data_IF_577988464355
#
_entry.id   IF_577988464355
#
_cell.length_a   1.000
_cell.length_b   1.000
_cell.length_c   1.000
_cell.angle_alpha   90.00
_cell.angle_beta   90.00
_cell.angle_gamma   90.00
#
_symmetry.space_group_name_H-M   'P 1'
#
loop_
_entity.id
_entity.type
_entity.pdbx_description
1 polymer ?
#
# COMPACT_ATOMS: atom_id res chain seq x y z
N UNK A 1 2.05 -9.91 -2.95
CA UNK A 1 0.81 -10.47 -2.09
C UNK A 1 -0.43 -9.32 -1.62
N UNK A 2 -1.48 -9.61 -1.49
CA UNK A 2 -2.44 -8.08 -0.89
C UNK A 2 -2.27 -8.71 0.66
N UNK A 3 -2.88 -7.59 1.57
CA UNK A 3 -2.30 -7.44 2.56
C UNK A 3 -3.36 -8.69 3.56
N UNK A 4 -2.62 -9.69 3.89
CA UNK A 4 -3.55 -10.71 4.08
C UNK A 4 -3.00 -11.92 5.16
N UNK A 5 -2.98 -11.36 6.79
CA UNK A 5 -2.38 -11.74 7.70
C UNK A 5 -2.18 -13.44 7.87
N UNK A 6 -2.99 -13.80 7.85
CA UNK A 6 -3.35 -15.46 7.59
C UNK A 6 -2.24 -15.78 6.91
N UNK A 7 -2.28 -15.46 5.77
CA UNK A 7 -1.38 -16.15 4.41
C UNK A 7 -0.05 -16.07 4.94
N UNK A 8 0.34 -14.41 5.38
CA UNK A 8 1.91 -14.08 5.74
C UNK A 8 2.05 -14.88 6.75
N UNK A 9 1.50 -15.18 8.03
CA UNK A 9 1.77 -15.92 8.95
C UNK A 9 2.26 -17.39 8.77
N UNK A 10 1.51 -17.99 7.52
CA UNK A 10 1.75 -18.99 6.77
C UNK A 10 2.48 -19.88 6.49
N UNK A 11 3.00 -18.74 5.48
CA UNK A 11 4.80 -18.53 4.72
C UNK A 11 5.47 -19.01 5.54
N UNK A 12 5.62 -17.46 5.96
CA UNK A 12 6.53 -17.36 7.02
C UNK A 12 6.82 -18.34 8.00
N UNK A 13 5.92 -18.93 8.58
CA UNK A 13 6.15 -20.55 9.11
C UNK A 13 6.63 -21.94 8.28
N UNK A 14 6.30 -21.64 7.30
CA UNK A 14 6.77 -23.07 6.26
C UNK A 14 8.03 -22.40 5.66
N UNK A 15 8.41 -21.13 5.37
CA UNK A 15 9.20 -20.90 4.69
C UNK A 15 9.91 -19.78 5.11
N UNK A 16 10.90 -19.87 6.30
CA UNK A 16 11.27 -18.95 7.19
C UNK A 16 12.02 -17.70 6.49
N UNK A 17 12.76 -18.29 5.16
CA UNK A 17 13.62 -17.13 4.67
C UNK A 17 13.02 -16.87 3.43
N UNK A 18 11.71 -16.65 3.46
CA UNK A 18 10.65 -16.38 2.21
C UNK A 18 9.98 -14.91 2.80
N UNK A 19 11.13 -13.42 1.96
CA UNK A 19 10.57 -12.16 2.47
C UNK A 19 9.09 -11.97 1.45
N UNK A 20 7.88 -11.79 2.34
CA UNK A 20 6.52 -11.52 1.96
C UNK A 20 6.36 -9.48 1.34
N UNK A 21 6.70 -9.37 0.71
CA UNK A 21 6.10 -7.74 -0.19
C UNK A 21 4.41 -7.75 -0.35
N UNK A 22 4.17 -6.32 0.00
CA UNK A 22 2.86 -6.18 -0.57
C UNK A 22 2.70 -5.84 -1.86
N UNK A 23 2.18 -5.94 -2.52
CA UNK A 23 1.89 -5.09 -4.53
C UNK A 23 1.32 -3.97 -3.75
N UNK A 24 1.87 -3.09 -3.69
CA UNK A 24 1.84 -1.28 -3.82
C UNK A 24 0.48 -0.83 -4.02
N UNK A 25 0.13 -1.24 -5.48
CA UNK A 25 -1.31 -1.47 -6.06
C UNK A 25 -2.31 -1.80 -5.51
N UNK A 26 -2.03 -2.77 -4.46
CA UNK A 26 -3.04 -3.44 -3.73
C UNK A 26 -2.86 -2.38 -2.12
N UNK A 27 -2.43 -2.18 -1.65
CA UNK A 27 -2.02 -1.07 -0.63
C UNK A 27 -2.49 0.55 -0.94
N UNK A 28 -2.47 0.83 -2.56
CA UNK A 28 -3.04 2.19 -2.65
C UNK A 28 -4.74 2.00 -2.53
N UNK A 29 -5.22 1.11 -3.43
CA UNK A 29 -6.41 0.34 -3.00
C UNK A 29 -7.20 0.13 -1.60
N UNK A 30 -6.55 -0.36 -0.72
CA UNK A 30 -6.58 -0.74 0.21
C UNK A 30 -6.70 0.55 1.09
N UNK A 31 -5.83 1.27 1.06
CA UNK A 31 -5.63 3.23 1.65
C UNK A 31 -7.29 3.89 0.97
N UNK A 32 -7.29 3.98 -0.35
CA UNK A 32 -8.41 4.03 -1.33
C UNK A 32 -10.10 4.63 -0.26
N UNK A 33 -10.01 2.82 0.01
CA UNK A 33 -11.58 2.32 0.84
C UNK A 33 -11.46 2.78 1.97
N UNK A 34 -10.32 3.85 2.69
CA UNK A 34 -10.65 4.18 3.74
C UNK A 34 -10.62 5.77 3.84
N UNK A 35 -10.67 6.57 3.06
CA UNK A 35 -10.82 8.07 2.98
C UNK A 35 -11.93 8.47 4.10
N UNK A 36 -13.03 7.12 4.62
CA UNK A 36 -13.94 7.73 5.24
C UNK A 36 -13.53 8.04 6.70
N UNK A 37 -12.14 7.41 7.02
CA UNK A 37 -11.42 7.71 8.08
C UNK A 37 -10.91 9.10 8.64
N UNK A 38 -10.59 9.73 7.43
CA UNK A 38 -10.08 10.94 7.75
C UNK A 38 -11.60 12.09 7.79
N UNK A 39 -11.31 13.07 8.78
CA UNK A 39 -12.51 14.28 8.72
C UNK A 39 -11.89 15.17 7.87
N UNK A 40 -11.43 15.46 7.07
CA UNK A 40 -10.86 16.60 6.63
C UNK A 40 -10.71 16.03 5.13
N UNK A 41 -11.00 15.89 3.96
CA UNK A 41 -10.95 15.55 2.81
C UNK A 41 -9.54 15.88 1.50
N UNK A 42 -9.28 16.79 2.15
CA UNK A 42 -7.78 17.49 1.66
C UNK A 42 -6.21 16.82 2.45
N UNK A 43 -6.59 16.66 4.02
CA UNK A 43 -5.82 15.61 4.39
C UNK A 43 -6.02 13.92 3.83
N UNK A 44 -6.75 13.62 3.64
CA UNK A 44 -6.91 12.24 2.92
C UNK A 44 -6.07 12.17 1.69
N UNK A 45 -6.44 13.64 0.84
CA UNK A 45 -5.61 13.34 -0.56
C UNK A 45 -3.83 13.64 -0.23
N UNK A 46 -3.63 14.38 0.67
CA UNK A 46 -2.32 14.64 1.29
C UNK A 46 -1.76 13.34 1.53
N UNK A 47 -2.10 12.59 2.61
CA UNK A 47 -2.09 11.31 2.92
C UNK A 47 -1.58 10.46 2.00
N UNK A 48 -2.66 10.51 0.55
CA UNK A 48 -2.90 9.42 -0.16
C UNK A 48 -1.63 9.40 -1.19
N UNK A 49 -1.42 11.02 -1.57
CA UNK A 49 -0.45 11.39 -1.92
C UNK A 49 1.33 10.80 -1.86
N UNK A 50 1.30 11.15 -0.31
CA UNK A 50 2.45 10.83 0.24
C UNK A 50 2.61 9.06 0.38
N UNK A 51 1.55 8.69 0.98
CA UNK A 51 2.26 7.17 0.85
C UNK A 51 2.27 6.39 -0.87
N UNK A 52 1.68 7.17 -1.96
CA UNK A 52 2.05 6.98 -2.99
C UNK A 52 3.42 7.35 -3.00
N UNK A 53 4.02 8.02 -3.08
CA UNK A 53 5.38 8.31 -3.10
C UNK A 53 6.45 7.20 -1.79
N UNK A 54 5.97 6.91 -0.55
CA UNK A 54 6.55 5.79 -0.27
C UNK A 54 6.39 4.04 -0.69
N UNK A 55 5.14 3.97 -1.29
CA UNK A 55 5.32 2.99 -2.47
C UNK A 55 5.55 3.23 -3.85
N UNK A 56 5.67 3.91 -4.69
CA UNK A 56 6.62 3.99 -6.01
C UNK A 56 7.51 4.94 -6.35
N UNK A 57 7.92 6.33 -4.91
CA UNK A 57 8.86 7.10 -5.96
C UNK A 57 9.64 6.30 -6.01
N UNK A 58 10.16 6.97 -6.82
CA UNK A 58 11.76 6.32 -7.39
C UNK A 58 13.24 7.45 -6.58
N UNK A 59 14.04 6.57 -7.21
CA UNK A 59 15.48 7.20 -6.58
C UNK A 59 15.38 8.15 -7.66
N UNK A 60 15.17 8.51 -8.64
CA UNK A 60 15.03 9.75 -9.69
C UNK A 60 14.44 10.68 -9.32
N UNK A 61 13.50 10.97 -8.32
CA UNK A 61 12.84 11.97 -7.77
C UNK A 61 13.65 12.42 -6.93
N UNK A 62 14.54 12.25 -6.40
CA UNK A 62 15.47 12.60 -5.16
C UNK A 62 14.58 12.55 -4.26
N UNK A 63 13.43 11.67 -3.46
CA UNK A 63 13.28 11.97 -2.50
C UNK A 63 13.43 11.11 -1.54
N UNK A 64 13.59 11.81 -0.33
CA UNK A 64 13.65 11.03 1.23
C UNK A 64 12.70 10.67 2.00
N UNK A 65 12.55 9.52 1.87
CA UNK A 65 11.57 8.40 2.34
C UNK A 65 11.24 8.59 3.65
N UNK A 66 12.34 9.17 4.60
CA UNK A 66 12.10 9.65 5.74
C UNK A 66 11.48 11.18 6.08
N UNK A 67 11.58 11.92 5.27
CA UNK A 67 11.12 13.42 5.22
C UNK A 67 9.58 12.86 4.53
N UNK A 68 9.32 12.44 3.69
CA UNK A 68 7.58 11.92 3.73
C UNK A 68 6.86 11.24 4.33
N UNK A 69 7.39 10.39 5.30
CA UNK A 69 6.88 9.92 6.32
C UNK A 69 6.74 10.28 7.52
N UNK A 70 7.64 11.20 7.84
CA UNK A 70 7.49 12.37 8.63
C UNK A 70 6.24 13.44 8.24
N UNK A 71 5.89 13.87 7.16
CA UNK A 71 4.88 14.63 6.60
C UNK A 71 3.75 13.90 7.10
N UNK A 72 3.94 12.52 6.26
CA UNK A 72 2.41 11.66 6.67
C UNK A 72 1.96 11.40 8.35
N UNK A 73 3.27 10.93 8.81
CA UNK A 73 2.51 11.45 10.53
C UNK A 73 2.21 12.87 11.10
N UNK A 74 2.65 13.50 10.36
CA UNK A 74 1.67 14.61 10.96
C UNK A 74 0.30 15.43 10.15
N UNK A 75 0.01 14.70 8.87
CA UNK A 75 -1.24 14.37 8.81
C UNK A 75 -2.36 14.12 9.75
N UNK A 76 -1.63 12.37 9.93
CA UNK A 76 -2.41 11.50 11.20
C UNK A 76 -2.40 11.77 11.67
N UNK A 77 -1.44 12.95 12.89
CA UNK A 77 -1.74 13.95 14.16
C UNK A 77 -3.15 13.72 14.30
N UNK A 78 -3.35 15.50 12.88
CA UNK A 78 -4.74 15.76 12.88
C UNK A 78 -5.62 15.16 12.79
N UNK A 79 -5.94 13.77 12.34
CA UNK A 79 -6.48 12.47 12.24
C UNK A 79 -6.61 11.41 13.14
N UNK A 80 -7.02 11.55 14.23
CA UNK A 80 -7.12 10.82 15.43
C UNK A 80 -8.22 8.98 14.67
N UNK A 81 -9.03 9.19 14.10
CA UNK A 81 -9.21 7.98 13.82
C UNK A 81 -9.07 6.99 12.10
N UNK A 82 -8.10 7.75 11.36
CA UNK A 82 -6.97 7.98 10.19
C UNK A 82 -5.86 7.17 11.35
N UNK A 83 -5.46 7.69 12.24
CA UNK A 83 -4.21 6.96 13.04
C UNK A 83 -4.38 5.72 13.54
N UNK A 84 -5.39 5.60 13.93
CA UNK A 84 -5.53 4.36 14.81
C UNK A 84 -5.71 3.04 14.01
N UNK A 85 -6.36 3.39 12.67
CA UNK A 85 -6.55 2.64 12.01
C UNK A 85 -4.77 2.51 11.37
N UNK A 86 -4.14 3.30 10.71
CA UNK A 86 -2.80 3.40 10.14
C UNK A 86 -2.01 2.38 10.95
N UNK A 87 -1.74 2.47 12.53
CA UNK A 87 -1.37 2.37 13.37
C UNK A 87 -1.15 0.54 13.59
N UNK A 88 -2.64 0.26 13.67
CA UNK A 88 -2.95 -1.10 13.36
C UNK A 88 -2.69 -2.09 12.16
N UNK A 89 -2.49 -1.48 11.23
CA UNK A 89 -2.54 -1.44 9.80
C UNK A 89 -1.63 -1.62 9.41
N UNK A 90 -0.62 -0.67 8.89
CA UNK A 90 0.27 -0.19 8.14
C UNK A 90 1.98 -0.10 9.10
N UNK A 91 1.96 0.73 9.86
CA UNK A 91 3.17 1.43 11.21
C UNK A 91 3.35 0.00 11.38
N UNK A 92 2.85 -1.33 11.61
CA UNK A 92 3.88 -2.39 11.74
C UNK A 92 4.90 -3.16 10.87
N UNK A 93 4.19 -3.33 9.58
CA UNK A 93 4.49 -3.58 8.23
C UNK A 93 5.40 -3.03 7.11
N UNK A 94 5.94 -1.95 7.78
CA UNK A 94 7.00 -1.15 6.83
C UNK A 94 7.98 -1.46 5.76
N UNK A 95 8.34 -2.47 6.23
CA UNK A 95 9.46 -3.75 5.49
C UNK A 95 8.59 -3.98 4.36
N UNK A 96 6.93 -4.18 4.26
CA UNK A 96 6.32 -4.84 3.46
C UNK A 96 5.74 -4.52 2.68
N UNK A 97 5.68 -2.82 2.38
CA UNK A 97 4.95 -2.08 1.77
C UNK A 97 5.80 -1.20 0.89
N UNK A 98 6.80 -0.25 2.04
CA UNK A 98 7.30 0.94 1.55
C UNK A 98 8.30 0.36 0.61
N UNK A 99 8.54 1.15 -0.65
CA UNK A 99 9.62 0.99 -1.85
C UNK A 99 11.11 0.74 -1.47
N UNK A 100 11.36 1.75 -0.28
CA UNK A 100 12.66 1.86 0.60
C UNK A 100 13.24 0.30 1.07
N UNK A 101 12.49 -1.09 1.12
CA UNK A 101 12.77 -1.89 2.02
C UNK A 101 12.65 -2.50 1.00
N UNK A 102 12.19 -2.73 -0.14
CA UNK A 102 12.26 -3.62 -1.46
C UNK A 102 13.54 -3.85 -1.77
N UNK A 103 13.81 -5.04 -2.62
CA UNK A 103 14.89 -5.00 -3.20
C UNK A 103 14.67 -4.88 -5.12
N UNK A 104 15.60 -4.78 -5.68
CA UNK A 104 15.95 -5.22 -7.17
C UNK A 104 15.06 -5.78 -7.29
N UNK A 105 13.83 -5.41 -8.35
CA UNK A 105 12.82 -6.40 -8.73
C UNK A 105 11.87 -6.98 -8.48
N UNK A 106 11.44 -6.33 -6.92
CA UNK A 106 10.66 -6.38 -5.89
C UNK A 106 9.25 -5.22 -6.36
N UNK A 107 9.56 -4.41 -7.35
CA UNK A 107 8.44 -3.94 -8.11
C UNK A 107 8.16 -3.92 -8.97
N UNK A 108 7.84 -5.16 -9.63
CA UNK A 108 6.95 -5.51 -10.71
C UNK A 108 5.65 -5.71 -10.54
N UNK A 109 4.71 -4.36 -10.36
CA UNK A 109 3.26 -4.25 -10.16
C UNK A 109 2.32 -4.96 -11.63
N UNK A 110 3.03 -4.75 -12.55
CA UNK A 110 2.21 -4.85 -13.73
C UNK A 110 1.70 -5.83 -14.65
N UNK A 111 2.22 -7.40 -13.65
CA UNK A 111 1.77 -8.36 -14.59
C UNK A 111 0.59 -8.82 -13.90
N UNK A 112 0.00 -8.69 -12.27
CA UNK A 112 -0.96 -8.97 -11.90
C UNK A 112 -2.03 -8.36 -12.50
N UNK A 113 -2.47 -6.77 -11.64
CA UNK A 113 -3.41 -6.13 -12.77
C UNK A 113 -3.50 -6.01 -14.23
N UNK A 114 -2.65 -6.65 -15.01
CA UNK A 114 -2.70 -7.04 -16.31
C UNK A 114 -3.29 -7.98 -16.45
N UNK A 115 -3.02 -9.32 -15.90
CA UNK A 115 -3.76 -10.63 -15.90
C UNK A 115 -5.34 -10.23 -15.01
N UNK A 116 -5.90 -9.56 -14.00
CA UNK A 116 -7.04 -9.36 -13.29
C UNK A 116 -8.32 -8.68 -14.56
N UNK A 117 -7.43 -7.11 -15.14
CA UNK A 117 -7.91 -6.78 -16.16
C UNK A 117 -8.73 -7.60 -16.93
N UNK A 118 -7.83 -8.87 -17.87
CA UNK A 118 -8.10 -9.65 -18.82
C UNK A 118 -8.81 -10.55 -18.39
N UNK A 119 -9.29 -11.36 -17.28
CA UNK A 119 -9.90 -11.95 -16.53
C UNK A 119 -11.20 -11.32 -16.40
N UNK A 120 -11.62 -10.16 -15.66
CA UNK A 120 -12.15 -8.85 -15.41
C UNK A 120 -13.21 -8.91 -16.79
N UNK A 121 -12.43 -8.92 -18.05
CA UNK A 121 -12.92 -8.28 -19.15
C UNK A 121 -13.57 -9.80 -19.97
N UNK A 122 -13.14 -10.82 -20.05
CA UNK A 122 -13.33 -12.38 -20.47
C UNK A 122 -14.27 -12.78 -19.99
N UNK A 123 -14.16 -12.52 -18.72
CA UNK A 123 -15.51 -13.77 -17.64
C UNK A 123 -16.26 -12.93 -16.88
N UNK A 124 -16.48 -11.68 -16.85
CA UNK A 124 -16.92 -10.84 -16.18
C UNK A 124 -17.54 -9.44 -16.77
N UNK A 125 -18.08 -9.38 -17.82
CA UNK A 125 -18.10 -8.04 -18.69
C UNK A 125 -19.31 -7.28 -18.33
N UNK A 126 -20.09 -7.71 -17.22
CA UNK A 126 -21.22 -6.89 -16.52
C UNK A 126 -20.41 -6.22 -15.21
N UNK A 127 -19.84 -6.74 -14.89
CA UNK A 127 -18.94 -6.36 -13.56
C UNK A 127 -17.46 -4.86 -13.61
N UNK A 128 -17.91 -4.42 -14.83
CA UNK A 128 -16.51 -3.35 -15.48
C UNK A 128 -16.44 -2.55 -14.37
N UNK A 129 -17.55 -1.84 -13.41
CA UNK A 129 -17.29 -0.42 -12.28
C UNK A 129 -17.50 -0.97 -11.19
N UNK A 130 -16.81 -1.95 -10.60
CA UNK A 130 -17.10 -2.42 -9.15
C UNK A 130 -15.16 -2.38 -8.63
#
# INVERSE_FOLDING_TARGET
MDCAPQITNAVETAIPLCQIIWCGVHVLRAVMRKAEKFQDRSNFETFYNLMKLLVFGSEEEEIDPDEVYNNLEEILNEEPAAREYFDRQWRHHLDRWMLRYRNEGDGTNNISESHFKVLKHQYFPERRNL
#
